data_IF_321654428504
#
_entry.id   IF_321654428504
#
_cell.length_a   1.000
_cell.length_b   1.000
_cell.length_c   1.000
_cell.angle_alpha   90.00
_cell.angle_beta   90.00
_cell.angle_gamma   90.00
#
_symmetry.space_group_name_H-M   'P 1'
#
loop_
_entity.id
_entity.type
_entity.pdbx_description
1 polymer ?
#
# COMPACT_ATOMS: atom_id res chain seq x y z
N UNK A 1 2.47 11.02 -17.20
CA UNK A 1 3.92 10.29 -15.84
C UNK A 1 3.42 10.10 -14.54
N UNK A 2 2.95 11.47 -14.25
CA UNK A 2 2.24 11.07 -12.27
C UNK A 2 1.43 10.20 -12.31
N UNK A 3 0.26 9.94 -13.14
CA UNK A 3 -0.87 8.70 -13.12
C UNK A 3 -0.08 7.56 -13.03
N UNK A 4 0.70 7.15 -14.14
CA UNK A 4 1.70 5.96 -14.14
C UNK A 4 1.83 5.35 -12.83
N UNK A 5 2.80 6.29 -11.88
CA UNK A 5 3.35 5.87 -10.92
C UNK A 5 2.78 5.57 -9.57
N UNK A 6 1.42 6.12 -9.41
CA UNK A 6 0.65 5.45 -9.03
C UNK A 6 -0.46 4.34 -8.88
N UNK A 7 -0.65 4.42 -10.49
CA UNK A 7 -1.30 2.72 -10.49
C UNK A 7 -0.47 1.88 -10.54
N UNK A 8 0.99 2.01 -10.43
CA UNK A 8 1.60 0.43 -10.41
C UNK A 8 1.90 -0.21 -8.95
N UNK A 9 1.75 0.89 -8.34
CA UNK A 9 1.78 0.49 -6.47
C UNK A 9 0.71 -0.23 -5.81
N UNK A 10 -0.66 0.46 -6.67
CA UNK A 10 -2.03 -0.19 -6.34
C UNK A 10 -2.59 -1.02 -7.31
N UNK A 11 -3.33 -2.38 -6.61
CA UNK A 11 -4.00 -2.99 -7.50
C UNK A 11 -5.43 -2.30 -7.88
N UNK A 12 -5.81 -3.00 -9.34
CA UNK A 12 -6.83 -2.38 -9.79
C UNK A 12 -8.28 -2.11 -9.45
N UNK A 13 -8.91 -3.53 -8.56
CA UNK A 13 -9.29 -3.00 -7.21
C UNK A 13 -8.70 -3.23 -5.94
N UNK A 14 -9.73 -2.71 -5.20
CA UNK A 14 -9.51 -2.74 -3.45
C UNK A 14 -11.26 -2.82 -2.58
N UNK A 15 -11.36 -4.03 -2.07
CA UNK A 15 -12.23 -3.98 -1.10
C UNK A 15 -11.77 -4.32 0.08
N UNK A 16 -13.08 -3.21 0.86
CA UNK A 16 -12.48 -2.85 2.07
C UNK A 16 -14.25 -2.87 2.54
N UNK A 17 -14.23 -3.23 4.35
CA UNK A 17 -15.30 -3.14 5.40
C UNK A 17 -15.62 -1.25 5.48
N UNK A 18 -17.28 -1.50 5.15
CA UNK A 18 -17.98 -0.38 5.28
C UNK A 18 -17.92 0.63 6.45
N UNK A 19 -17.67 -0.61 7.79
CA UNK A 19 -18.25 0.46 8.95
C UNK A 19 -17.01 -0.41 9.90
N UNK A 20 -16.61 -0.75 8.92
CA UNK A 20 -14.74 -1.50 10.13
C UNK A 20 -13.45 -1.36 10.04
N UNK A 21 -12.56 -1.02 10.37
CA UNK A 21 -11.07 -1.16 9.81
C UNK A 21 -10.77 -2.88 8.86
N UNK A 22 -11.41 -3.45 10.01
CA UNK A 22 -11.06 -5.07 9.73
C UNK A 22 -12.15 -6.14 9.79
N UNK A 23 -12.13 -6.94 8.82
CA UNK A 23 -13.18 -7.82 8.85
C UNK A 23 -12.19 -9.32 8.84
N UNK A 24 -13.22 -10.53 9.57
CA UNK A 24 -13.06 -11.47 9.49
C UNK A 24 -12.67 -12.36 7.72
N UNK A 25 -11.61 -12.93 7.30
CA UNK A 25 -11.46 -13.29 5.97
C UNK A 25 -12.90 -14.63 5.75
N UNK A 26 -13.51 -15.27 6.47
CA UNK A 26 -14.46 -15.86 6.52
C UNK A 26 -15.80 -15.42 6.02
N UNK A 27 -16.14 -14.12 6.12
CA UNK A 27 -17.39 -13.17 5.45
C UNK A 27 -16.96 -13.19 4.47
N UNK A 28 -16.48 -13.55 3.27
CA UNK A 28 -16.11 -13.74 2.13
C UNK A 28 -15.95 -14.74 1.22
N UNK A 29 -17.12 -14.71 0.59
CA UNK A 29 -16.84 -15.71 -0.61
C UNK A 29 -15.95 -16.06 -1.98
N UNK A 30 -15.04 -16.35 -1.70
CA UNK A 30 -13.32 -16.92 -2.01
C UNK A 30 -13.86 -17.35 -3.00
N UNK A 31 -14.61 -18.42 -3.38
CA UNK A 31 -14.94 -19.10 -4.75
C UNK A 31 -15.62 -18.48 -5.68
N UNK A 32 -16.65 -17.55 -5.43
CA UNK A 32 -17.19 -16.54 -6.09
C UNK A 32 -16.40 -15.60 -6.58
N UNK A 33 -15.18 -15.16 -5.92
CA UNK A 33 -14.70 -14.28 -6.20
C UNK A 33 -13.71 -14.80 -7.33
N UNK A 34 -13.49 -15.77 -7.27
CA UNK A 34 -12.36 -16.88 -7.83
C UNK A 34 -13.34 -17.09 -9.34
N UNK A 35 -14.51 -17.40 -9.31
CA UNK A 35 -15.23 -17.73 -10.83
C UNK A 35 -15.63 -16.59 -11.44
N UNK A 36 -15.63 -15.49 -10.53
CA UNK A 36 -15.59 -13.81 -11.74
C UNK A 36 -14.63 -14.45 -13.07
N UNK A 37 -15.50 -13.74 -13.97
CA UNK A 37 -14.19 -14.06 -15.52
C UNK A 37 -13.88 -12.85 -15.29
N UNK A 38 -12.84 -12.27 -15.64
CA UNK A 38 -12.01 -11.12 -15.63
C UNK A 38 -10.77 -10.85 -14.27
N UNK A 39 -11.22 -11.62 -13.34
CA UNK A 39 -10.15 -11.64 -12.10
C UNK A 39 -8.98 -12.07 -12.39
N UNK A 40 -7.77 -11.17 -12.83
CA UNK A 40 -6.30 -11.90 -13.02
C UNK A 40 -5.78 -12.97 -11.58
N UNK A 41 -5.62 -12.35 -10.62
CA UNK A 41 -5.29 -12.23 -9.47
C UNK A 41 -6.14 -11.48 -8.05
N UNK A 42 -5.86 -12.22 -7.19
CA UNK A 42 -6.09 -11.79 -6.08
C UNK A 42 -5.47 -11.89 -4.83
N UNK A 43 -5.09 -10.86 -3.61
CA UNK A 43 -4.69 -10.70 -2.41
C UNK A 43 -4.93 -10.77 -1.16
N UNK A 44 -4.80 -11.22 -0.40
CA UNK A 44 -5.48 -10.72 1.32
C UNK A 44 -4.41 -9.71 1.25
N UNK A 45 -4.94 -8.58 2.10
CA UNK A 45 -4.27 -7.28 2.96
C UNK A 45 -4.60 -7.36 4.26
N UNK A 46 -3.51 -6.55 4.99
CA UNK A 46 -3.45 -6.17 6.24
C UNK A 46 -2.83 -5.00 6.50
N UNK A 47 -3.64 -3.59 6.14
CA UNK A 47 -2.73 -2.36 6.51
C UNK A 47 -3.27 -2.20 7.83
N UNK A 48 -1.81 -1.58 8.80
CA UNK A 48 -2.11 -0.85 9.94
C UNK A 48 -0.60 0.32 9.85
N UNK A 49 -1.32 0.90 10.72
CA UNK A 49 -0.42 2.75 10.92
C UNK A 49 0.57 1.89 12.34
N UNK A 50 1.88 2.01 11.91
CA UNK A 50 2.75 1.31 13.18
C UNK A 50 3.83 2.31 13.33
N UNK A 51 4.55 2.45 13.99
CA UNK A 51 5.89 3.15 14.70
C UNK A 51 6.90 2.28 14.25
N UNK A 52 7.98 3.03 13.58
CA UNK A 52 9.23 1.76 13.47
C UNK A 52 10.22 2.38 14.01
N UNK A 53 11.19 1.79 14.63
CA UNK A 53 12.24 2.58 15.39
C UNK A 53 13.39 1.44 14.46
N UNK A 54 14.61 2.53 14.72
CA UNK A 54 16.11 2.15 14.68
C UNK A 54 16.85 2.61 15.33
N UNK A 55 17.99 2.62 15.86
CA UNK A 55 18.74 2.68 17.18
C UNK A 55 17.58 3.72 18.14
N UNK A 56 18.34 5.66 17.36
CA UNK A 56 17.52 6.53 18.35
C UNK A 56 16.75 7.30 17.21
N UNK A 57 16.29 6.43 16.07
CA UNK A 57 14.65 7.40 15.13
C UNK A 57 13.51 6.55 15.63
N UNK A 58 12.97 7.20 15.18
CA UNK A 58 11.42 6.86 15.76
C UNK A 58 10.53 7.70 14.17
N UNK A 59 9.98 6.59 13.18
CA UNK A 59 9.01 7.42 12.39
C UNK A 59 8.08 6.61 11.94
N UNK A 60 6.68 7.28 11.73
CA UNK A 60 5.92 6.54 11.67
C UNK A 60 5.48 6.06 10.19
N UNK A 61 5.09 4.54 10.12
CA UNK A 61 5.00 4.19 8.65
C UNK A 61 3.33 3.46 8.29
N UNK A 62 3.10 3.10 7.65
CA UNK A 62 2.18 2.07 7.14
C UNK A 62 2.67 0.53 6.91
N UNK A 63 1.90 -0.30 7.69
CA UNK A 63 2.55 -1.52 8.07
C UNK A 63 1.41 -2.57 6.56
N UNK A 64 2.18 -3.05 5.56
CA UNK A 64 0.99 -3.29 4.56
C UNK A 64 1.52 -5.31 4.73
N UNK A 65 0.71 -6.20 5.59
CA UNK A 65 0.83 -7.28 5.71
C UNK A 65 0.03 -7.97 4.39
N UNK A 66 0.84 -9.16 3.69
CA UNK A 66 0.22 -9.24 2.11
C UNK A 66 0.72 -10.60 2.02
N UNK A 67 -0.05 -11.08 0.72
CA UNK A 67 0.60 -12.25 0.68
C UNK A 67 1.42 -12.14 -0.49
N UNK A 68 2.24 -12.97 -0.89
CA UNK A 68 3.36 -13.61 -2.12
C UNK A 68 2.96 -13.01 -3.37
N UNK A 69 2.20 -12.83 -4.05
CA UNK A 69 0.88 -12.64 -5.07
C UNK A 69 0.82 -10.94 -4.92
N UNK A 70 0.74 -10.25 -4.11
CA UNK A 70 0.47 -8.84 -4.08
C UNK A 70 1.70 -8.22 -4.32
N UNK A 71 2.87 -8.81 -4.28
CA UNK A 71 4.48 -8.30 -5.07
C UNK A 71 4.46 -8.58 -6.71
N UNK A 72 3.39 -9.91 -6.96
CA UNK A 72 3.77 -9.78 -8.39
C UNK A 72 2.82 -8.60 -9.11
N UNK A 73 1.44 -8.33 -8.43
CA UNK A 73 0.80 -7.61 -9.02
C UNK A 73 1.58 -6.08 -9.34
N UNK A 74 1.83 -5.73 -8.03
CA UNK A 74 2.98 -4.30 -7.81
C UNK A 74 3.97 -4.23 -8.45
N UNK A 75 4.07 -5.56 -9.26
CA UNK A 75 5.91 -5.56 -10.14
C UNK A 75 6.96 -4.86 -9.34
N UNK A 76 7.42 -5.37 -8.34
CA UNK A 76 8.06 -4.91 -6.82
C UNK A 76 9.38 -4.94 -7.32
N UNK A 77 9.31 -6.64 -8.65
CA UNK A 77 10.91 -6.40 -9.07
C UNK A 77 11.41 -5.25 -9.92
N UNK A 78 10.86 -4.27 -10.57
CA UNK A 78 10.92 -3.49 -11.70
C UNK A 78 11.39 -2.14 -10.51
N UNK A 79 10.50 -2.25 -9.40
CA UNK A 79 10.84 -1.37 -8.36
C UNK A 79 11.55 -1.38 -7.17
N UNK A 80 12.46 -2.45 -7.41
CA UNK A 80 13.24 -2.40 -6.33
C UNK A 80 14.78 -1.73 -6.40
N UNK A 81 15.58 -0.73 -5.62
CA UNK A 81 16.22 -0.06 -6.04
C UNK A 81 18.17 -1.39 -5.32
N UNK A 82 17.77 -2.03 -4.10
CA UNK A 82 18.44 -2.92 -3.47
C UNK A 82 17.51 -3.97 -3.34
N UNK A 83 18.64 -5.09 -2.98
CA UNK A 83 18.16 -6.29 -1.86
C UNK A 83 17.38 -7.04 -3.52
N UNK A 84 16.43 -7.85 -2.63
CA UNK A 84 16.07 -8.93 -3.22
C UNK A 84 14.24 -8.64 -2.85
N UNK A 85 12.76 -9.70 -3.79
CA UNK A 85 11.65 -9.73 -3.51
C UNK A 85 11.36 -10.77 -2.60
N UNK A 86 12.79 -11.24 -1.19
CA UNK A 86 12.30 -12.48 -0.76
C UNK A 86 11.35 -11.60 0.43
N UNK A 87 9.81 -12.83 0.38
CA UNK A 87 9.21 -12.23 2.22
C UNK A 87 9.60 -13.30 2.77
N UNK A 88 9.85 -14.62 2.55
CA UNK A 88 10.04 -15.64 3.21
C UNK A 88 11.46 -16.78 3.01
N UNK A 89 12.37 -16.91 3.42
CA UNK A 89 13.12 -17.63 2.82
C UNK A 89 12.49 -19.25 3.77
N UNK A 90 13.35 -20.65 3.05
CA UNK A 90 12.96 -21.46 3.23
C UNK A 90 12.95 -21.92 4.78
N UNK A 91 13.78 -21.65 5.56
CA UNK A 91 14.12 -21.94 7.17
C UNK A 91 13.31 -21.16 8.24
N UNK A 92 12.15 -20.73 7.17
CA UNK A 92 10.85 -19.87 7.60
C UNK A 92 11.01 -18.28 8.18
N UNK A 93 12.21 -17.63 8.20
CA UNK A 93 12.77 -16.61 7.95
C UNK A 93 11.44 -15.20 7.35
N UNK A 94 11.29 -14.27 8.12
CA UNK A 94 10.25 -13.22 7.41
C UNK A 94 10.99 -12.05 6.89
N UNK A 95 11.03 -11.71 5.59
CA UNK A 95 11.53 -10.21 5.66
C UNK A 95 10.66 -9.00 5.26
N UNK A 96 10.91 -7.68 5.60
CA UNK A 96 10.23 -7.12 4.76
C UNK A 96 11.17 -6.09 3.53
N UNK A 97 9.64 -5.32 2.89
CA UNK A 97 10.22 -4.83 1.65
C UNK A 97 9.69 -3.29 2.29
N UNK A 98 11.08 -2.27 2.31
CA UNK A 98 10.69 -0.74 2.79
C UNK A 98 10.96 0.01 1.84
N UNK A 99 10.19 1.71 1.89
CA UNK A 99 10.04 2.49 1.04
C UNK A 99 11.92 3.70 0.84
N UNK A 100 12.55 3.82 0.29
CA UNK A 100 13.62 4.28 0.31
C UNK A 100 13.92 5.46 1.27
N UNK A 101 12.83 6.56 1.46
CA UNK A 101 12.73 7.35 1.75
C UNK A 101 12.39 7.28 3.51
N UNK A 102 12.03 6.05 3.71
CA UNK A 102 11.22 5.47 4.79
C UNK A 102 12.84 5.17 5.74
N UNK A 103 13.57 4.30 5.11
CA UNK A 103 14.61 3.63 5.04
C UNK A 103 15.41 4.57 5.61
N UNK A 104 15.74 5.76 4.84
CA UNK A 104 16.93 7.20 4.83
C UNK A 104 16.65 7.71 6.19
N UNK A 105 15.10 8.08 6.37
CA UNK A 105 14.72 8.50 7.55
C UNK A 105 14.78 7.71 8.79
N UNK A 106 15.16 6.16 8.95
CA UNK A 106 15.45 5.74 10.00
C UNK A 106 17.20 5.39 9.97
N UNK A 107 17.93 6.35 9.38
CA UNK A 107 18.93 6.09 8.93
C UNK A 107 19.94 4.84 9.56
N UNK A 108 18.45 3.49 8.51
CA UNK A 108 19.30 2.42 8.77
C UNK A 108 20.20 2.01 7.59
N UNK A 109 21.35 1.90 7.51
CA UNK A 109 22.51 1.91 7.01
C UNK A 109 22.54 0.92 5.85
N UNK A 110 22.31 1.10 4.46
CA UNK A 110 22.66 -0.42 3.04
C UNK A 110 23.42 -1.47 3.93
N UNK A 111 22.78 -2.12 4.81
CA UNK A 111 23.20 -3.59 5.37
C UNK A 111 22.89 -4.71 4.80
N UNK A 112 22.11 -4.96 3.79
CA UNK A 112 21.69 -6.41 3.12
C UNK A 112 22.89 -7.41 3.63
N UNK A 113 23.95 -6.87 4.08
CA UNK A 113 25.13 -7.70 4.22
C UNK A 113 25.51 -8.18 6.11
N UNK A 114 24.62 -7.67 6.63
CA UNK A 114 24.84 -7.56 7.82
C UNK A 114 23.77 -8.19 8.81
N UNK A 115 23.65 -9.64 8.98
CA UNK A 115 22.22 -10.66 9.18
C UNK A 115 21.64 -9.82 10.30
N UNK A 116 22.09 -8.88 11.43
CA UNK A 116 21.76 -8.57 11.86
C UNK A 116 20.86 -6.93 12.23
N UNK A 117 20.58 -6.17 11.22
CA UNK A 117 20.01 -4.77 11.40
C UNK A 117 18.51 -4.94 11.40
N UNK A 118 18.12 -5.01 12.51
CA UNK A 118 16.57 -5.35 12.87
C UNK A 118 16.12 -4.16 13.09
N UNK A 119 15.22 -3.27 12.21
CA UNK A 119 14.08 -2.37 12.55
C UNK A 119 12.48 -2.63 13.65
N UNK A 120 12.84 -2.19 14.65
CA UNK A 120 11.84 -2.33 15.80
C UNK A 120 10.34 -1.95 15.05
N UNK A 121 9.54 -2.43 15.54
CA UNK A 121 7.90 -2.60 14.86
C UNK A 121 6.99 -2.02 16.14
N UNK A 122 6.50 -1.42 16.55
CA UNK A 122 5.34 -1.15 17.50
C UNK A 122 3.92 -0.71 16.39
N UNK A 123 3.03 -1.60 16.79
CA UNK A 123 1.86 -1.12 16.85
C UNK A 123 0.59 -0.79 17.69
N UNK A 124 0.21 -0.02 17.65
CA UNK A 124 -1.22 0.40 18.54
C UNK A 124 -2.29 -0.77 18.84
N UNK A 125 -2.12 -1.38 20.13
CA UNK A 125 -3.25 -2.18 20.63
C UNK A 125 -4.84 -1.51 20.74
N UNK A 126 -6.00 -2.18 20.03
CA UNK A 126 -6.46 -1.44 20.00
C UNK A 126 -7.65 -2.02 21.34
N UNK A 127 -8.59 -0.99 21.69
CA UNK A 127 -9.54 -1.55 22.90
C UNK A 127 -9.14 -1.88 24.18
N UNK A 128 -8.12 -1.34 24.23
CA UNK A 128 -7.66 -0.87 25.67
C UNK A 128 -7.86 0.00 26.25
N UNK A 129 -7.99 -0.25 27.21
CA UNK A 129 -7.97 0.73 28.53
C UNK A 129 -6.22 1.16 29.17
N UNK A 130 -5.86 2.33 28.87
CA UNK A 130 -4.99 2.40 29.42
C UNK A 130 -4.77 2.47 30.95
N UNK A 131 -3.82 1.46 31.46
CA UNK A 131 -3.50 1.10 32.79
C UNK A 131 -2.26 1.09 32.85
N UNK A 132 -2.14 2.29 34.27
CA UNK A 132 -0.60 2.09 34.46
C UNK A 132 0.33 0.88 34.65
N UNK A 133 1.22 0.74 33.71
CA UNK A 133 2.11 -0.79 34.29
C UNK A 133 1.68 -1.64 32.64
N UNK A 134 1.18 -1.10 31.83
CA UNK A 134 0.58 -1.81 30.72
C UNK A 134 0.83 -1.40 29.24
N UNK A 135 1.53 -1.99 28.35
CA UNK A 135 2.38 -1.38 27.22
C UNK A 135 1.19 -1.02 26.41
N UNK A 136 0.96 -0.07 25.46
CA UNK A 136 0.02 0.41 24.71
C UNK A 136 0.14 0.27 23.52
N UNK A 137 1.18 -1.33 22.89
CA UNK A 137 1.87 -1.29 21.84
C UNK A 137 2.00 -3.01 21.88
N UNK A 138 1.82 -3.54 20.50
CA UNK A 138 2.21 -4.86 20.13
C UNK A 138 4.23 -4.29 19.66
N UNK A 139 4.94 -4.98 19.72
CA UNK A 139 6.30 -5.13 19.30
C UNK A 139 6.91 -6.34 19.09
N UNK A 140 7.45 -5.92 17.69
CA UNK A 140 8.14 -6.73 16.80
C UNK A 140 9.25 -6.61 16.07
N UNK A 141 9.99 -7.17 15.60
CA UNK A 141 11.77 -7.26 14.75
C UNK A 141 11.09 -7.16 13.52
N UNK A 142 11.72 -6.63 12.61
CA UNK A 142 11.71 -6.69 10.77
C UNK A 142 12.78 -6.55 10.33
N UNK A 143 13.52 -7.59 9.78
CA UNK A 143 14.92 -7.63 8.73
C UNK A 143 14.10 -7.40 7.19
N UNK A 144 15.56 -6.19 7.06
CA UNK A 144 15.16 -5.88 5.64
C UNK A 144 15.27 -6.72 4.52
N UNK A 145 14.51 -7.10 3.36
CA UNK A 145 15.32 -7.88 2.30
C UNK A 145 15.24 -7.06 1.54
N UNK A 146 14.32 -5.89 0.78
CA UNK A 146 14.75 -5.11 -0.09
C UNK A 146 13.87 -3.37 -0.07
N UNK A 147 14.41 -2.84 -0.55
CA UNK A 147 14.03 -1.46 -0.75
C UNK A 147 13.56 -0.98 -1.90
N UNK A 148 12.51 -0.52 -1.99
CA UNK A 148 11.61 -0.46 -3.10
C UNK A 148 11.56 0.94 -3.09
N UNK A 149 11.17 1.71 -4.55
CA UNK A 149 11.24 2.76 -5.13
C UNK A 149 10.33 3.13 -5.93
N UNK A 150 8.68 3.92 -5.60
CA UNK A 150 7.66 4.23 -6.51
C UNK A 150 7.63 5.57 -6.90
N UNK A 151 6.67 6.22 -5.63
CA UNK A 151 6.82 6.95 -5.76
C UNK A 151 7.14 7.71 -4.02
N UNK A 152 6.96 9.09 -3.95
CA UNK A 152 7.47 9.83 -2.75
C UNK A 152 6.23 9.48 -1.49
N UNK A 153 5.11 9.06 -1.92
CA UNK A 153 4.22 8.85 -0.80
C UNK A 153 4.50 7.28 -0.38
N UNK A 154 4.39 6.57 -1.18
CA UNK A 154 5.06 5.05 -0.67
C UNK A 154 6.12 4.94 -0.21
N UNK A 155 7.34 5.52 -1.22
CA UNK A 155 8.80 5.44 -0.13
C UNK A 155 9.19 6.34 1.11
N UNK A 156 8.04 7.07 1.77
CA UNK A 156 7.91 7.74 2.72
C UNK A 156 7.41 6.94 4.04
N UNK A 157 6.53 6.08 3.60
CA UNK A 157 4.97 5.63 4.45
C UNK A 157 5.45 4.35 4.20
N UNK A 158 5.62 3.59 3.45
CA UNK A 158 5.08 1.97 3.39
C UNK A 158 6.30 0.90 3.83
N UNK A 159 5.81 0.08 4.48
CA UNK A 159 6.49 -1.01 4.46
C UNK A 159 5.64 -2.31 4.51
N UNK A 160 5.88 -3.31 3.25
CA UNK A 160 5.40 -4.56 3.03
C UNK A 160 5.83 -5.82 3.74
N UNK A 161 5.24 -6.88 4.27
CA UNK A 161 5.78 -7.82 5.29
C UNK A 161 4.66 -9.21 5.21
N UNK A 162 5.39 -10.06 5.33
CA UNK A 162 4.57 -11.99 5.19
C UNK A 162 2.75 -10.98 5.90
N UNK A 163 1.83 -11.32 5.30
CA UNK A 163 0.84 -11.03 6.07
C UNK A 163 0.51 -11.89 7.36
N UNK A 164 1.09 -13.43 7.56
CA UNK A 164 0.96 -13.95 8.54
C UNK A 164 1.77 -13.23 9.91
N UNK A 165 3.30 -12.51 9.45
CA UNK A 165 3.93 -12.23 10.63
C UNK A 165 3.05 -10.34 10.97
N UNK A 166 2.63 -10.04 10.04
CA UNK A 166 1.63 -8.76 10.19
C UNK A 166 0.53 -9.22 11.31
N UNK A 167 -0.42 -9.98 10.89
CA UNK A 167 -1.35 -10.61 11.78
C UNK A 167 -0.85 -11.49 13.30
N UNK A 168 0.34 -12.06 13.55
CA UNK A 168 0.96 -12.60 14.38
C UNK A 168 1.28 -11.02 15.15
N UNK A 169 2.23 -10.05 15.00
CA UNK A 169 2.40 -8.90 15.28
C UNK A 169 0.86 -8.23 16.15
N UNK A 170 -0.05 -8.29 15.31
CA UNK A 170 -1.68 -7.38 15.68
C UNK A 170 -2.18 -8.46 16.29
N UNK A 171 -1.77 -9.53 16.76
CA UNK A 171 -2.59 -10.81 17.63
C UNK A 171 -3.83 -11.13 16.90
N UNK A 172 -3.47 -10.99 15.38
CA UNK A 172 -5.10 -11.42 14.72
C UNK A 172 -4.49 -12.95 14.28
N UNK A 173 -5.97 -13.83 14.19
CA UNK A 173 -6.27 -14.77 13.84
C UNK A 173 -6.44 -14.91 12.02
N UNK A 174 -7.93 -14.34 11.38
CA UNK A 174 -8.16 -14.25 10.33
C UNK A 174 -9.01 -12.95 10.14
N UNK A 175 -8.41 -12.18 10.65
CA UNK A 175 -8.51 -10.88 9.76
C UNK A 175 -7.64 -10.19 8.96
N UNK A 176 -8.70 -9.46 8.17
CA UNK A 176 -7.96 -9.03 7.01
C UNK A 176 -8.58 -7.09 7.08
N UNK A 177 -8.15 -6.39 6.72
CA UNK A 177 -8.31 -5.19 6.40
C UNK A 177 -8.69 -4.68 4.86
N UNK A 178 -7.61 -5.07 3.76
CA UNK A 178 -8.11 -5.19 2.68
C UNK A 178 -8.20 -6.58 2.12
N UNK A 179 -8.74 -6.57 0.51
CA UNK A 179 -8.37 -7.65 -0.59
C UNK A 179 -8.18 -7.02 -1.86
N UNK A 180 -7.31 -6.88 -2.32
CA UNK A 180 -6.54 -6.56 -3.38
C UNK A 180 -6.80 -7.73 -4.68
N UNK A 181 -7.49 -7.24 -5.61
CA UNK A 181 -7.87 -7.12 -7.32
C UNK A 181 -7.51 -7.06 -8.27
N UNK A 182 -6.35 -7.72 -8.94
CA UNK A 182 -6.20 -7.80 -10.66
C UNK A 182 -6.85 -7.70 -11.63
N UNK A 183 -7.70 -7.13 -12.63
CA UNK A 183 -7.92 -7.33 -13.42
C UNK A 183 -7.66 -7.79 -14.75
N UNK A 184 -7.91 -8.55 -15.82
CA UNK A 184 -7.60 -8.91 -17.29
C UNK A 184 -7.42 -7.80 -17.90
N UNK A 185 -6.41 -7.07 -18.54
CA UNK A 185 -6.36 -5.91 -19.32
C UNK A 185 -7.76 -5.87 -20.33
N UNK A 186 -8.16 -6.71 -20.91
CA UNK A 186 -9.43 -6.70 -21.46
C UNK A 186 -10.75 -6.07 -21.17
N UNK A 187 -11.09 -6.03 -19.94
CA UNK A 187 -12.11 -5.79 -19.31
C UNK A 187 -11.80 -4.18 -18.29
N UNK A 188 -13.21 -4.08 -18.20
CA UNK A 188 -13.39 -2.64 -17.35
C UNK A 188 -13.19 -2.54 -15.83
N UNK A 189 -12.25 -1.58 -15.55
CA UNK A 189 -12.20 -1.88 -13.96
C UNK A 189 -13.76 -1.52 -13.19
N UNK A 190 -14.24 -0.46 -13.99
CA UNK A 190 -16.04 -0.34 -13.40
C UNK A 190 -16.85 -1.68 -13.22
N UNK A 191 -17.02 -1.99 -14.76
CA UNK A 191 -17.48 -3.50 -14.87
C UNK A 191 -17.63 -4.28 -14.28
N UNK A 192 -16.16 -4.33 -14.13
CA UNK A 192 -15.34 -5.47 -12.40
C UNK A 192 -16.03 -5.16 -11.64
N UNK A 193 -15.71 -3.73 -11.32
CA UNK A 193 -16.30 -3.64 -9.57
C UNK A 193 -17.81 -3.88 -9.34
N UNK A 194 -18.56 -3.43 -10.79
CA UNK A 194 -19.85 -3.66 -10.02
C UNK A 194 -20.43 -5.47 -10.01
N UNK A 195 -19.13 -6.02 -10.82
CA UNK A 195 -19.57 -7.89 -10.77
C UNK A 195 -19.04 -7.97 -9.19
N UNK A 196 -17.93 -7.44 -8.29
CA UNK A 196 -17.24 -7.94 -7.52
C UNK A 196 -18.25 -7.28 -6.44
N UNK A 197 -19.08 -5.90 -6.43
CA UNK A 197 -19.84 -5.69 -5.20
C UNK A 197 -21.16 -6.47 -5.27
N UNK A 198 -21.95 -6.95 -6.41
CA UNK A 198 -22.97 -8.19 -5.39
C UNK A 198 -22.30 -9.47 -5.58
N UNK A 199 -20.99 -9.69 -5.66
CA UNK A 199 -20.82 -10.95 -4.70
C UNK A 199 -20.30 -10.23 -3.25
N UNK A 200 -19.72 -9.83 -3.26
CA UNK A 200 -19.41 -9.35 -1.77
C UNK A 200 -20.23 -8.45 -0.64
N UNK A 201 -21.23 -7.92 -1.54
CA UNK A 201 -22.51 -7.44 -0.58
C UNK A 201 -22.38 -6.20 -0.52
N UNK A 202 -23.71 -5.67 0.47
CA UNK A 202 -23.34 -4.28 0.77
C UNK A 202 -22.67 -4.24 2.19
N UNK A 203 -21.88 -4.91 2.73
CA UNK A 203 -20.86 -4.94 3.87
C UNK A 203 -19.54 -3.92 3.69
N UNK A 204 -19.14 -4.16 2.58
CA UNK A 204 -17.95 -4.43 1.57
C UNK A 204 -18.37 -2.97 0.86
N UNK A 205 -17.19 -2.50 0.74
CA UNK A 205 -17.05 -0.72 0.12
C UNK A 205 -16.15 -1.65 -1.07
N UNK A 206 -16.33 -1.49 -2.54
CA UNK A 206 -15.13 -1.78 -3.59
C UNK A 206 -15.11 -0.37 -4.48
N UNK A 207 -13.25 0.02 -4.38
CA UNK A 207 -12.96 0.74 -5.03
C UNK A 207 -12.29 0.60 -6.34
N UNK A 208 -11.89 1.09 -6.96
CA UNK A 208 -10.90 1.13 -8.19
C UNK A 208 -9.92 2.01 -7.79
N UNK A 209 -8.67 1.61 -8.45
CA UNK A 209 -7.49 2.41 -8.43
C UNK A 209 -8.06 4.11 -8.74
N UNK A 210 -8.52 4.04 -9.22
CA UNK A 210 -8.79 5.83 -10.03
C UNK A 210 -9.51 6.30 -8.83
N UNK A 211 -10.84 5.45 -7.94
CA UNK A 211 -10.89 6.36 -7.20
C UNK A 211 -10.72 6.05 -6.03
N UNK A 212 -9.63 5.39 -5.99
CA UNK A 212 -9.16 5.75 -4.60
C UNK A 212 -8.21 6.76 -4.34
N UNK A 213 -7.55 6.94 -5.52
CA UNK A 213 -6.96 8.31 -5.71
C UNK A 213 -7.38 9.36 -6.58
N UNK A 214 -8.64 9.32 -6.72
CA UNK A 214 -9.64 10.37 -7.18
C UNK A 214 -9.23 11.84 -6.73
N UNK A 215 -8.74 12.10 -5.49
CA UNK A 215 -8.11 13.35 -5.07
C UNK A 215 -6.92 13.93 -5.82
N UNK A 216 -5.57 13.25 -6.11
CA UNK A 216 -4.82 13.18 -6.79
C UNK A 216 -4.90 13.03 -7.98
N UNK A 217 -5.89 12.73 -8.95
CA UNK A 217 -5.74 12.97 -10.47
C UNK A 217 -6.94 13.76 -10.38
N UNK A 218 -7.56 14.64 -9.42
CA UNK A 218 -8.43 15.44 -9.64
C UNK A 218 -7.50 16.81 -9.34
N UNK A 219 -6.22 17.09 -8.18
CA UNK A 219 -5.98 18.09 -8.19
C UNK A 219 -4.38 18.17 -9.38
N UNK A 220 -4.01 17.12 -9.94
CA UNK A 220 -3.43 17.37 -11.58
C UNK A 220 -4.19 17.99 -12.50
N UNK A 221 -5.32 17.41 -12.70
CA UNK A 221 -6.50 17.76 -13.57
C UNK A 221 -6.24 19.56 -13.60
N UNK A 222 -6.80 20.09 -12.59
CA UNK A 222 -6.59 21.73 -12.20
C UNK A 222 -5.21 22.25 -12.26
N UNK A 223 -3.84 21.67 -11.64
CA UNK A 223 -3.25 22.23 -12.14
C UNK A 223 -2.91 22.58 -13.65
N UNK A 224 -3.06 21.58 -14.09
CA UNK A 224 -3.23 21.53 -15.61
C UNK A 224 -3.99 22.36 -16.73
N UNK A 225 -5.20 22.89 -15.81
CA UNK A 225 -5.71 24.02 -16.52
C UNK A 225 -4.97 25.43 -16.20
N UNK A 226 -4.94 25.60 -14.80
CA UNK A 226 -4.11 26.75 -14.18
C UNK A 226 -2.91 26.56 -15.11
N UNK A 227 -1.99 25.99 -15.34
CA UNK A 227 -0.83 26.44 -16.62
C UNK A 227 -1.18 26.26 -17.78
N UNK A 228 -2.68 26.13 -18.42
CA UNK A 228 -3.07 26.26 -19.27
C UNK A 228 -3.17 27.63 -19.76
N UNK A 229 -4.07 28.39 -18.58
CA UNK A 229 -4.50 29.33 -18.53
C UNK A 229 -3.54 30.21 -18.04
N UNK A 230 -2.58 30.38 -17.51
CA UNK A 230 -1.36 30.93 -17.41
C UNK A 230 -0.54 31.01 -18.95
N UNK A 231 -0.04 30.09 -19.39
CA UNK A 231 0.08 30.13 -20.75
C UNK A 231 -0.97 31.35 -21.87
N UNK A 232 -1.96 31.33 -22.11
CA UNK A 232 -3.05 32.06 -22.65
C UNK A 232 -2.67 33.38 -22.78
N UNK A 233 -2.74 33.42 -20.98
CA UNK A 233 -2.60 34.91 -20.49
C UNK A 233 -1.42 35.98 -21.14
N UNK A 234 -0.02 34.79 -20.96
CA UNK A 234 1.10 35.05 -21.51
C UNK A 234 1.29 35.61 -23.01
N UNK A 235 0.52 34.49 -23.78
CA UNK A 235 0.52 34.97 -25.07
C UNK A 235 -0.12 36.11 -25.02
N UNK A 236 -1.97 36.39 -24.68
CA UNK A 236 -2.16 37.38 -24.98
C UNK A 236 -1.07 38.75 -24.61
N UNK A 237 -0.59 39.08 -23.46
CA UNK A 237 -0.10 39.69 -23.00
C UNK A 237 1.16 40.12 -23.83
N UNK A 238 2.05 39.23 -24.42
CA UNK A 238 3.26 39.02 -26.06
C UNK A 238 2.51 39.50 -27.08
N UNK A 239 0.81 39.23 -27.39
CA UNK A 239 0.21 39.56 -28.61
C UNK A 239 0.22 41.32 -28.15
N UNK A 240 -0.31 41.84 -27.42
CA UNK A 240 -0.41 43.30 -27.06
C UNK A 240 1.07 44.12 -27.49
N UNK A 241 2.09 43.60 -26.73
CA UNK A 241 3.13 44.41 -27.24
C UNK A 241 3.86 43.82 -28.25
N UNK A 242 3.56 43.44 -29.36
CA UNK A 242 3.97 42.76 -30.97
C UNK A 242 2.90 43.95 -31.58
N UNK A 243 1.73 43.90 -30.70
CA UNK A 243 1.15 45.12 -31.77
C UNK A 243 1.36 46.62 -31.62
N UNK A 244 2.23 46.75 -30.69
CA UNK A 244 1.90 48.38 -30.11
C UNK A 244 3.47 48.60 -30.59
#
# INVERSE_FOLDING_TARGET
MIESLYSEFEPDITITAKKRKTFDEREINWREIKKCKGVSSFSKGLEEVVVLRHEKKWVNATLIGVESNFLKSIKIKSHLLAGNELFKEKNGAAYGIIGVDLMQKLNAKKGFQSEHEQILIYAPKRNIKIRFGKTPFYSGQIAIAGIMNYNTEINQEKILWPLENARNLLNYSSELSHIYIDVLPKISNDEMKTKIMDVVGDNFVVKTNYEKNELIFKTSKSERLIVIFIMIFIFILASFNLVA
#
